data_IF_866733346608
#
_entry.id   IF_866733346608
#
_cell.length_a   1.000
_cell.length_b   1.000
_cell.length_c   1.000
_cell.angle_alpha   90.00
_cell.angle_beta   90.00
_cell.angle_gamma   90.00
#
_symmetry.space_group_name_H-M   'P 1'
#
loop_
_entity.id
_entity.type
_entity.pdbx_description
1 polymer ?
#
# COMPACT_ATOMS: atom_id res chain seq x y z
N UNK A 1 9.13 -15.73 -20.13
CA UNK A 1 7.75 -15.32 -20.75
C UNK A 1 6.90 -15.26 -19.14
N UNK A 2 7.16 -16.49 -18.08
CA UNK A 2 6.70 -16.41 -16.92
C UNK A 2 6.64 -15.56 -15.92
N UNK A 3 8.20 -14.85 -15.86
CA UNK A 3 8.33 -14.01 -14.74
C UNK A 3 8.21 -12.15 -15.65
N UNK A 4 8.18 -11.97 -16.56
CA UNK A 4 7.51 -10.65 -17.25
C UNK A 4 6.08 -10.67 -17.09
N UNK A 5 5.73 -11.77 -17.51
CA UNK A 5 3.91 -11.98 -17.01
C UNK A 5 3.93 -11.39 -15.29
N UNK A 6 4.30 -12.31 -14.26
CA UNK A 6 4.02 -11.64 -13.13
C UNK A 6 4.41 -10.77 -12.89
N UNK A 7 5.56 -9.89 -13.30
CA UNK A 7 6.27 -8.12 -12.90
C UNK A 7 5.06 -7.39 -13.84
N UNK A 8 4.58 -7.79 -14.85
CA UNK A 8 3.24 -7.13 -15.54
C UNK A 8 2.42 -7.06 -14.57
N UNK A 9 1.63 -8.24 -14.04
CA UNK A 9 0.18 -8.23 -13.15
C UNK A 9 0.87 -7.39 -12.37
N UNK A 10 2.03 -7.57 -11.45
CA UNK A 10 2.20 -6.70 -10.14
C UNK A 10 1.92 -5.59 -10.19
N UNK A 11 2.49 -5.14 -11.44
CA UNK A 11 2.58 -3.46 -11.81
C UNK A 11 0.93 -3.19 -11.68
N UNK A 12 0.10 -3.62 -12.80
CA UNK A 12 -1.13 -3.16 -12.78
C UNK A 12 -2.12 -3.81 -11.24
N UNK A 13 -1.59 -4.51 -9.89
CA UNK A 13 -1.97 -4.49 -9.19
C UNK A 13 -1.78 -3.60 -8.10
N UNK A 14 -0.30 -2.68 -8.51
CA UNK A 14 0.45 -2.03 -7.82
C UNK A 14 -0.25 -0.39 -8.17
N UNK A 15 -0.50 -0.22 -9.61
CA UNK A 15 -1.30 0.77 -10.18
C UNK A 15 -3.02 0.97 -8.96
N UNK A 16 -3.66 -0.10 -9.47
CA UNK A 16 -4.93 -0.61 -8.76
C UNK A 16 -5.04 0.04 -7.66
N UNK A 17 -3.80 -0.80 -6.68
CA UNK A 17 -3.87 -0.14 -5.07
C UNK A 17 -3.31 1.30 -4.66
N UNK A 18 -2.06 1.44 -5.30
CA UNK A 18 -1.83 3.10 -5.51
C UNK A 18 -3.27 3.94 -5.48
N UNK A 19 -3.71 3.87 -6.93
CA UNK A 19 -5.00 4.74 -7.11
C UNK A 19 -5.77 4.62 -6.28
N UNK A 20 -6.43 3.48 -5.50
CA UNK A 20 -7.08 3.19 -4.43
C UNK A 20 -7.07 4.24 -3.01
N UNK A 21 -5.22 4.07 -3.02
CA UNK A 21 -5.01 4.72 -1.38
C UNK A 21 -4.75 6.18 -1.98
N UNK A 22 -4.41 6.70 -3.14
CA UNK A 22 -4.13 8.06 -3.10
C UNK A 22 -5.11 8.84 -3.03
N UNK A 23 -5.96 8.31 -3.92
CA UNK A 23 -7.17 9.11 -4.11
C UNK A 23 -8.56 8.54 -2.69
N UNK A 24 -8.11 7.67 -1.79
CA UNK A 24 -8.70 7.68 -0.81
C UNK A 24 -10.20 6.79 -1.39
N UNK A 25 -10.67 5.93 -2.47
CA UNK A 25 -11.66 5.24 -2.99
C UNK A 25 -12.18 5.11 -1.77
N UNK A 26 -13.48 5.21 -1.42
CA UNK A 26 -14.13 4.50 0.03
C UNK A 26 -13.55 4.26 0.96
N UNK A 27 -13.01 5.67 1.30
CA UNK A 27 -11.97 5.23 3.04
C UNK A 27 -10.67 4.58 2.89
N UNK A 28 -10.66 4.37 2.01
CA UNK A 28 -9.08 3.28 1.91
C UNK A 28 -8.44 3.19 3.14
N UNK A 29 -7.64 4.59 3.16
CA UNK A 29 -6.37 5.18 3.58
C UNK A 29 -6.74 5.67 5.02
N UNK A 30 -8.22 5.86 5.17
CA UNK A 30 -9.04 5.91 6.67
C UNK A 30 -8.89 4.88 7.13
N UNK A 31 -9.45 3.70 6.47
CA UNK A 31 -9.90 2.22 7.06
C UNK A 31 -8.20 1.84 7.16
N UNK A 32 -7.15 1.91 6.78
CA UNK A 32 -6.33 1.61 6.97
C UNK A 32 -5.60 2.15 8.18
N UNK A 33 -5.61 3.11 8.40
CA UNK A 33 -4.83 3.97 9.41
C UNK A 33 -6.15 3.63 10.70
N UNK A 34 -7.13 3.55 10.47
CA UNK A 34 -7.80 2.97 11.86
C UNK A 34 -7.56 1.61 11.84
N UNK A 35 -7.21 0.56 11.43
CA UNK A 35 -6.80 -0.75 11.44
C UNK A 35 -5.50 -0.66 11.98
N UNK A 36 -4.71 0.26 11.74
CA UNK A 36 -3.43 0.43 12.22
C UNK A 36 -3.46 0.71 14.20
N UNK A 37 -4.29 1.69 14.22
CA UNK A 37 -4.98 1.96 15.51
C UNK A 37 -5.42 1.27 16.45
N UNK A 38 -6.06 0.06 15.78
CA UNK A 38 -6.84 -0.81 16.46
C UNK A 38 -6.03 -2.00 16.92
N UNK A 39 -4.94 -2.02 16.03
CA UNK A 39 -3.95 -3.47 16.38
C UNK A 39 -3.04 -2.73 17.07
N UNK A 40 -2.21 -1.33 17.72
CA UNK A 40 -1.47 -0.72 18.29
C UNK A 40 -2.07 -0.62 19.68
N UNK A 41 -3.51 -0.64 20.01
CA UNK A 41 -4.53 -0.42 20.86
C UNK A 41 -4.43 -1.88 21.68
N UNK A 42 -4.49 -2.86 20.76
CA UNK A 42 -4.47 -4.49 21.14
C UNK A 42 -3.14 -4.63 21.69
N UNK A 43 -2.52 -4.09 21.25
CA UNK A 43 -0.80 -4.53 21.11
C UNK A 43 -0.77 -3.19 22.71
N UNK A 44 -0.99 -2.37 22.98
CA UNK A 44 -0.67 -1.39 24.14
C UNK A 44 -1.25 -1.98 25.39
N UNK A 45 -2.69 -2.98 25.06
CA UNK A 45 -3.18 -3.57 26.22
C UNK A 45 -2.34 -5.04 26.52
N UNK A 46 -1.60 -5.52 25.70
CA UNK A 46 -1.14 -6.98 26.12
C UNK A 46 0.29 -6.65 26.20
N UNK A 47 0.85 -5.80 26.25
CA UNK A 47 2.09 -4.87 26.62
C UNK A 47 2.12 -4.34 27.93
N UNK A 48 1.32 -3.66 28.32
CA UNK A 48 0.95 -2.69 29.45
C UNK A 48 1.88 -1.31 29.31
N UNK A 49 1.92 -0.87 27.74
CA UNK A 49 3.08 -0.13 26.98
C UNK A 49 1.99 1.28 26.98
N UNK A 50 1.89 2.23 27.71
CA UNK A 50 0.97 3.11 27.67
C UNK A 50 1.02 4.34 26.05
N UNK A 51 2.72 4.30 25.78
CA UNK A 51 3.28 4.84 24.70
C UNK A 51 2.53 4.40 23.36
N UNK A 52 2.04 2.99 23.28
CA UNK A 52 1.26 2.47 22.40
C UNK A 52 -0.08 2.78 22.17
N UNK A 53 -0.87 3.33 23.24
CA UNK A 53 -2.40 3.67 23.44
C UNK A 53 -2.11 5.25 22.53
N UNK A 54 -1.84 6.19 22.66
CA UNK A 54 -1.21 7.28 21.63
C UNK A 54 -2.02 6.82 20.60
N UNK A 55 -2.53 7.61 19.66
CA UNK A 55 -3.17 7.37 18.22
C UNK A 55 -2.01 7.93 17.74
N UNK A 56 -1.46 7.44 16.60
CA UNK A 56 -0.51 7.09 15.63
C UNK A 56 -0.22 8.65 14.99
N UNK A 57 0.72 9.69 14.91
CA UNK A 57 1.21 10.71 14.10
C UNK A 57 1.04 10.25 12.22
N UNK A 58 0.83 8.82 12.31
CA UNK A 58 1.00 8.56 10.66
C UNK A 58 -0.60 8.04 10.75
N UNK A 59 -1.15 9.56 10.64
CA UNK A 59 -2.89 8.50 9.75
C UNK A 59 -3.08 8.39 8.52
N UNK A 60 -4.31 9.00 7.75
CA UNK A 60 -4.09 8.69 6.32
C UNK A 60 -3.59 8.96 5.48
N UNK A 61 -3.00 10.36 5.49
CA UNK A 61 -2.15 10.92 4.97
C UNK A 61 -1.05 10.01 4.20
N UNK A 62 -0.26 9.09 5.10
CA UNK A 62 0.97 8.30 5.01
C UNK A 62 0.58 7.29 4.06
N UNK A 63 -0.86 6.95 4.24
CA UNK A 63 -1.22 5.58 3.51
C UNK A 63 -1.44 6.02 1.71
N UNK A 64 -2.02 7.25 2.12
CA UNK A 64 -1.89 8.19 0.70
C UNK A 64 -0.51 8.70 -0.27
N UNK A 65 0.62 9.03 0.54
CA UNK A 65 1.79 9.48 0.45
C UNK A 65 2.23 7.82 -0.83
N UNK A 66 2.16 6.78 0.57
CA UNK A 66 2.72 5.57 -0.21
C UNK A 66 2.16 4.62 -1.57
N UNK A 67 0.72 5.43 -1.41
CA UNK A 67 -0.43 5.29 -2.69
C UNK A 67 0.04 5.75 -3.39
N UNK A 68 0.55 7.16 -3.56
CA UNK A 68 1.43 7.72 -4.68
C UNK A 68 2.21 7.34 -4.85
N UNK A 69 3.43 6.86 -4.25
CA UNK A 69 4.70 6.19 -4.79
C UNK A 69 4.53 5.11 -5.48
N UNK A 70 3.68 4.41 -4.93
CA UNK A 70 3.70 2.91 -5.18
C UNK A 70 2.67 3.13 -6.76
N UNK A 71 1.63 4.30 -6.92
CA UNK A 71 1.29 4.11 -8.31
C UNK A 71 2.33 5.16 -9.40
N UNK A 72 2.76 5.79 -8.74
CA UNK A 72 4.06 6.61 -9.61
C UNK A 72 5.40 5.27 -10.13
N UNK A 73 5.76 4.20 -9.60
CA UNK A 73 6.14 3.12 -9.78
C UNK A 73 6.05 2.39 -10.55
N UNK A 74 4.89 1.81 -10.23
CA UNK A 74 3.82 0.60 -10.79
C UNK A 74 3.59 0.45 -11.82
N UNK A 75 3.56 1.42 -12.88
CA UNK A 75 3.25 1.72 -14.67
C UNK A 75 4.63 1.42 -15.21
N UNK A 76 5.56 1.41 -14.58
CA UNK A 76 7.12 1.27 -15.04
C UNK A 76 7.56 -0.03 -14.72
N UNK A 77 7.42 -0.79 -13.78
CA UNK A 77 6.92 -2.05 -13.57
C UNK A 77 6.43 -3.17 -14.03
N UNK A 78 4.83 -2.28 -14.93
CA UNK A 78 4.37 -2.74 -15.90
C UNK A 78 4.87 -2.90 -17.13
N UNK A 79 5.62 -2.04 -17.86
CA UNK A 79 6.09 -1.80 -18.77
C UNK A 79 7.33 -3.02 -19.03
N UNK A 80 7.97 -3.02 -17.79
CA UNK A 80 9.31 -3.65 -17.50
C UNK A 80 8.75 -5.02 -17.60
N UNK A 81 7.88 -5.75 -16.62
CA UNK A 81 7.35 -6.85 -17.34
C UNK A 81 6.98 -7.32 -18.57
N UNK A 82 6.18 -6.26 -19.11
CA UNK A 82 5.91 -6.40 -20.51
C UNK A 82 6.67 -6.91 -21.51
N UNK A 83 7.93 -5.79 -21.77
CA UNK A 83 9.17 -5.82 -22.32
C UNK A 83 9.72 -7.32 -22.13
N UNK A 84 10.20 -7.36 -20.88
CA UNK A 84 10.78 -9.22 -20.91
C UNK A 84 9.71 -9.71 -21.19
N UNK A 85 8.33 -10.57 -20.76
CA UNK A 85 7.61 -11.29 -20.92
C UNK A 85 7.67 -11.35 -23.10
N UNK A 86 7.78 -10.46 -23.72
CA UNK A 86 7.62 -9.79 -24.73
C UNK A 86 9.09 -10.96 -25.70
N UNK A 87 10.16 -10.79 -24.89
CA UNK A 87 11.42 -11.21 -25.34
C UNK A 87 11.98 -12.56 -24.73
N UNK A 88 11.48 -12.84 -23.64
CA UNK A 88 11.69 -14.55 -23.53
C UNK A 88 10.86 -15.22 -24.27
#
# INVERSE_FOLDING_TARGET
MVVGIALFVLGLAGVAWGAMFLFNVRGAADKAAARRNAVRAVTAARTMDLGLAEPSQLGAWFFRLMGGIVLLGSPLLALAGLVIATLD
#
